data_IF_762474639722
#
_entry.id   IF_762474639722
#
_cell.length_a   1.000
_cell.length_b   1.000
_cell.length_c   1.000
_cell.angle_alpha   90.00
_cell.angle_beta   90.00
_cell.angle_gamma   90.00
#
_symmetry.space_group_name_H-M   'P 1'
#
loop_
_entity.id
_entity.type
_entity.pdbx_description
1 polymer ?
#
# COMPACT_ATOMS: atom_id res chain seq x y z
N UNK A 1 32.09 -26.27 -9.22
CA UNK A 1 30.71 -26.52 -8.15
C UNK A 1 31.22 -25.21 -7.23
N UNK A 2 32.45 -24.34 -6.66
CA UNK A 2 32.64 -22.99 -6.50
C UNK A 2 31.70 -22.22 -6.93
N UNK A 3 31.99 -21.71 -8.60
CA UNK A 3 31.75 -20.87 -9.24
C UNK A 3 30.17 -20.36 -9.19
N UNK A 4 29.19 -21.90 -9.00
CA UNK A 4 27.94 -21.56 -8.55
C UNK A 4 27.47 -20.99 -7.81
N UNK A 5 28.19 -21.60 -7.13
CA UNK A 5 27.85 -21.00 -5.24
C UNK A 5 27.93 -19.22 -4.82
N UNK A 6 28.99 -18.91 -5.80
CA UNK A 6 29.78 -17.53 -5.82
C UNK A 6 28.41 -16.51 -6.61
N UNK A 7 28.12 -17.17 -8.16
CA UNK A 7 26.93 -16.92 -8.66
C UNK A 7 26.16 -16.70 -7.90
N UNK A 8 25.21 -17.81 -7.09
CA UNK A 8 24.23 -17.75 -6.62
C UNK A 8 24.13 -16.65 -5.38
N UNK A 9 25.34 -16.46 -4.40
CA UNK A 9 25.48 -15.48 -3.12
C UNK A 9 24.84 -14.12 -4.51
N UNK A 10 25.33 -13.99 -5.10
CA UNK A 10 26.18 -12.68 -6.48
C UNK A 10 24.30 -12.47 -6.52
N UNK A 11 23.65 -13.62 -6.76
CA UNK A 11 22.58 -12.87 -7.99
C UNK A 11 21.33 -12.84 -5.95
N UNK A 12 21.52 -13.11 -5.21
CA UNK A 12 20.83 -12.92 -4.32
C UNK A 12 20.83 -12.03 -3.70
N UNK A 13 22.40 -11.48 -3.71
CA UNK A 13 22.87 -9.96 -2.73
C UNK A 13 22.29 -8.95 -3.87
N UNK A 14 22.05 -8.95 -5.03
CA UNK A 14 21.56 -8.20 -6.18
C UNK A 14 19.92 -7.72 -5.67
N UNK A 15 19.41 -9.30 -5.92
CA UNK A 15 18.08 -9.41 -5.87
C UNK A 15 17.50 -8.69 -3.93
N UNK A 16 18.46 -8.62 -3.62
CA UNK A 16 17.73 -8.38 -2.31
C UNK A 16 17.87 -6.54 -2.27
N UNK A 17 19.03 -6.35 -2.57
CA UNK A 17 19.32 -4.62 -3.15
C UNK A 17 18.35 -4.05 -3.83
N UNK A 18 17.98 -4.68 -4.49
CA UNK A 18 16.96 -4.35 -5.77
C UNK A 18 14.97 -4.38 -5.17
N UNK A 19 15.39 -5.30 -4.38
CA UNK A 19 13.71 -5.45 -3.58
C UNK A 19 13.85 -3.66 -2.10
N UNK A 20 14.99 -3.91 -1.66
CA UNK A 20 15.20 -2.98 -0.65
C UNK A 20 14.83 -1.62 -1.53
N UNK A 21 15.78 -1.46 -2.76
CA UNK A 21 15.32 0.16 -3.22
C UNK A 21 13.87 0.21 -3.86
N UNK A 22 12.83 -0.47 -4.27
CA UNK A 22 12.06 -1.22 -4.51
C UNK A 22 10.85 -0.79 -3.66
N UNK A 23 11.34 -0.95 -2.27
CA UNK A 23 10.55 -0.88 -0.98
C UNK A 23 10.75 0.89 -0.28
N UNK A 24 11.74 0.78 -0.60
CA UNK A 24 12.37 2.37 -0.27
C UNK A 24 11.15 3.35 -0.77
N UNK A 25 11.20 3.09 -2.59
CA UNK A 25 10.66 4.24 -3.66
C UNK A 25 8.93 3.93 -3.38
N UNK A 26 8.68 2.42 -2.84
CA UNK A 26 6.77 2.84 -2.79
C UNK A 26 6.57 3.23 -1.58
N UNK A 27 7.08 3.40 -0.58
CA UNK A 27 7.43 4.04 0.44
C UNK A 27 7.11 5.24 0.31
N UNK A 28 8.31 6.23 -0.66
CA UNK A 28 8.64 7.74 -0.99
C UNK A 28 6.92 7.79 -2.13
N UNK A 29 6.59 6.75 -2.54
CA UNK A 29 5.59 7.34 -3.89
C UNK A 29 4.48 7.83 -2.77
N UNK A 30 4.25 6.72 -1.60
CA UNK A 30 2.82 6.72 -0.92
C UNK A 30 3.03 7.57 -0.19
N UNK A 31 4.12 8.12 0.63
CA UNK A 31 4.16 9.16 1.79
C UNK A 31 3.96 10.53 0.77
N UNK A 32 4.20 10.90 -0.39
CA UNK A 32 3.69 12.27 -1.21
C UNK A 32 2.49 12.05 -1.81
N UNK A 33 1.51 10.70 -2.07
CA UNK A 33 0.28 10.76 -2.42
C UNK A 33 -0.54 10.85 -1.25
N UNK A 34 -1.62 11.78 -1.48
CA UNK A 34 -2.51 12.20 -0.67
C UNK A 34 -3.74 11.69 -1.27
N UNK A 35 -4.69 10.63 -0.82
CA UNK A 35 -5.66 10.02 -1.45
C UNK A 35 -6.78 10.90 -1.29
N UNK A 36 -6.94 11.83 -0.43
CA UNK A 36 -7.96 12.66 -0.73
C UNK A 36 -8.02 14.26 -1.35
N UNK A 37 -6.92 14.16 -2.04
CA UNK A 37 -6.76 15.77 -2.97
C UNK A 37 -7.19 14.47 -3.74
N UNK A 38 -7.67 14.04 -4.59
CA UNK A 38 -8.76 14.02 -5.31
C UNK A 38 -10.19 14.14 -5.65
N UNK A 39 -10.69 14.58 -7.03
CA UNK A 39 -12.09 15.35 -6.64
C UNK A 39 -13.15 14.02 -5.91
N UNK A 40 -14.10 14.55 -5.40
CA UNK A 40 -15.51 13.93 -4.67
C UNK A 40 -15.97 12.84 -5.48
N UNK A 41 -16.03 12.99 -7.34
CA UNK A 41 -16.85 12.63 -7.81
C UNK A 41 -15.86 11.25 -7.76
N UNK A 42 -14.68 11.05 -8.16
CA UNK A 42 -13.77 10.17 -8.74
C UNK A 42 -13.24 9.30 -7.07
N UNK A 43 -13.47 10.26 -6.28
CA UNK A 43 -13.13 9.08 -5.01
C UNK A 43 -14.18 8.54 -4.93
N UNK A 44 -15.70 8.93 -4.21
CA UNK A 44 -16.94 8.01 -4.73
C UNK A 44 -16.60 6.97 -5.62
N UNK A 45 -16.51 6.96 -6.88
CA UNK A 45 -16.11 6.40 -7.61
C UNK A 45 -15.27 5.06 -7.37
N UNK A 46 -14.43 5.49 -6.66
CA UNK A 46 -12.64 4.39 -6.51
C UNK A 46 -13.80 3.83 -5.41
N UNK A 47 -13.87 4.26 -4.49
CA UNK A 47 -13.94 4.20 -2.88
C UNK A 47 -15.47 3.51 -2.40
N UNK A 48 -16.29 4.09 -3.37
CA UNK A 48 -17.80 3.86 -3.64
C UNK A 48 -18.39 4.67 -1.71
N UNK A 49 -17.51 5.32 -1.08
CA UNK A 49 -18.06 6.56 0.15
C UNK A 49 -17.50 7.80 -0.38
N UNK A 50 -18.22 9.07 0.44
CA UNK A 50 -17.71 9.90 0.24
C UNK A 50 -16.40 10.23 1.16
N UNK A 51 -15.32 11.22 1.16
CA UNK A 51 -14.72 11.73 1.93
C UNK A 51 -14.99 11.88 3.09
N UNK A 52 -16.12 12.23 3.89
CA UNK A 52 -16.79 12.19 5.06
C UNK A 52 -16.82 11.67 5.88
N UNK A 53 -17.68 10.49 5.32
CA UNK A 53 -17.70 8.62 5.30
C UNK A 53 -16.45 8.21 5.42
N UNK A 54 -15.66 8.11 4.73
CA UNK A 54 -14.61 7.80 5.37
C UNK A 54 -13.66 8.49 6.86
N UNK A 55 -13.69 9.61 6.82
CA UNK A 55 -13.36 9.65 7.72
C UNK A 55 -13.72 9.69 9.31
N UNK A 56 -15.40 9.57 9.16
CA UNK A 56 -15.79 9.50 10.48
C UNK A 56 -16.17 7.79 10.65
N UNK A 57 -15.74 7.01 9.47
CA UNK A 57 -15.52 5.58 9.62
C UNK A 57 -13.79 5.30 10.69
N UNK A 58 -13.13 5.78 9.72
CA UNK A 58 -11.59 6.05 10.11
C UNK A 58 -11.77 5.93 11.27
N UNK A 59 -12.79 7.09 12.38
CA UNK A 59 -12.40 7.45 13.66
C UNK A 59 -13.02 6.62 14.70
N UNK A 60 -14.29 5.77 14.46
CA UNK A 60 -14.89 4.65 14.56
C UNK A 60 -13.98 3.48 15.23
N UNK A 61 -13.12 3.01 13.81
CA UNK A 61 -12.17 2.34 14.13
C UNK A 61 -10.89 2.56 14.47
N UNK A 62 -10.59 3.90 14.94
CA UNK A 62 -9.43 4.20 15.35
C UNK A 62 -9.71 3.30 16.85
N UNK A 63 -9.94 3.00 17.92
CA UNK A 63 -10.18 2.66 19.24
C UNK A 63 -10.29 1.11 19.14
N UNK A 64 -10.59 0.63 17.75
CA UNK A 64 -9.94 -1.32 17.40
C UNK A 64 -8.64 -1.23 16.78
N UNK A 65 -8.43 -0.72 16.13
CA UNK A 65 -7.33 -0.10 15.16
C UNK A 65 -5.75 -0.27 16.28
N UNK A 66 -5.30 -1.57 16.20
CA UNK A 66 -3.93 -2.04 16.99
C UNK A 66 -3.25 -0.44 17.41
N UNK A 67 -3.58 0.25 18.37
CA UNK A 67 -2.78 1.34 18.75
C UNK A 67 -1.26 0.88 19.07
N UNK A 68 -0.22 0.52 18.37
CA UNK A 68 0.90 0.29 19.00
C UNK A 68 1.72 -0.70 18.01
N UNK A 69 1.28 -0.69 16.75
CA UNK A 69 2.35 -1.49 15.57
C UNK A 69 3.71 -0.85 15.73
N UNK A 70 4.97 -1.08 16.66
CA UNK A 70 6.32 -0.50 16.72
C UNK A 70 7.04 -0.89 15.01
N UNK A 71 6.23 -1.46 14.17
CA UNK A 71 7.28 -1.07 12.63
C UNK A 71 6.95 0.07 11.89
N UNK A 72 8.25 0.59 11.92
CA UNK A 72 8.38 1.42 10.94
C UNK A 72 7.86 1.77 9.26
N UNK A 73 6.79 0.40 9.38
CA UNK A 73 6.39 0.18 7.79
C UNK A 73 4.64 0.26 8.13
N UNK A 74 4.29 0.09 9.69
CA UNK A 74 3.20 0.24 9.74
C UNK A 74 2.17 1.76 8.69
N UNK A 75 1.04 1.04 8.29
CA UNK A 75 0.22 1.96 7.74
C UNK A 75 -1.07 3.08 8.52
N UNK A 76 -0.75 4.09 8.03
CA UNK A 76 -1.62 4.85 9.14
C UNK A 76 -3.57 3.97 8.71
N UNK A 77 -4.35 4.38 9.91
CA UNK A 77 -5.93 3.42 9.83
C UNK A 77 -6.54 4.25 8.63
N UNK A 78 -6.31 5.39 7.97
CA UNK A 78 -6.96 5.77 6.85
C UNK A 78 -6.45 5.12 5.37
N UNK A 79 -5.14 4.85 5.28
CA UNK A 79 -5.01 3.93 4.49
C UNK A 79 -5.23 2.31 4.66
N UNK A 80 -5.30 1.58 5.86
CA UNK A 80 -6.15 0.76 5.84
C UNK A 80 -7.31 0.56 5.29
N UNK A 81 -8.18 1.18 5.54
CA UNK A 81 -9.20 2.12 5.69
C UNK A 81 -9.64 2.28 3.88
N UNK A 82 -9.22 2.87 3.26
CA UNK A 82 -8.78 2.90 1.54
C UNK A 82 -8.49 1.89 0.97
N UNK A 83 -7.51 1.28 1.29
CA UNK A 83 -7.10 -0.43 0.64
C UNK A 83 -8.33 -1.24 0.71
N UNK A 84 -9.01 -1.19 1.76
CA UNK A 84 -9.96 -2.14 1.91
C UNK A 84 -10.83 -1.97 1.23
N UNK A 85 -11.80 -0.79 1.17
CA UNK A 85 -12.77 0.02 0.40
C UNK A 85 -12.55 -0.20 -1.15
N UNK A 86 -11.10 -0.23 -1.60
CA UNK A 86 -11.10 -0.01 -2.74
C UNK A 86 -10.87 -1.78 -3.61
N UNK A 87 -10.19 -2.48 -2.51
CA UNK A 87 -10.91 -4.38 -2.74
C UNK A 87 -12.07 -4.64 -2.84
N UNK A 88 -13.36 -4.07 -1.99
CA UNK A 88 -14.62 -4.12 -1.38
C UNK A 88 -15.07 -3.30 -3.23
N UNK A 89 -14.58 -2.38 -3.45
CA UNK A 89 -15.33 -2.04 -4.85
C UNK A 89 -14.88 -2.32 -6.24
N UNK A 90 -13.75 -3.16 -5.98
CA UNK A 90 -13.43 -3.79 -7.74
C UNK A 90 -13.50 -5.25 -7.48
N UNK A 91 -13.23 -5.79 -6.05
CA UNK A 91 -12.78 -7.08 -5.78
C UNK A 91 -11.27 -7.47 -6.38
N UNK A 92 -10.25 -6.97 -6.61
CA UNK A 92 -9.48 -7.43 -7.11
C UNK A 92 -8.35 -6.86 -6.27
N UNK A 93 -7.26 -8.11 -6.07
CA UNK A 93 -6.07 -7.98 -5.15
C UNK A 93 -5.12 -7.36 -6.00
N UNK A 94 -4.78 -7.42 -7.26
CA UNK A 94 -3.81 -6.68 -7.90
C UNK A 94 -4.50 -5.39 -8.21
N UNK A 95 -2.95 -4.38 -8.11
CA UNK A 95 -3.44 -2.60 -8.18
C UNK A 95 -4.05 -2.73 -9.71
N UNK A 96 -5.13 -2.07 -9.58
CA UNK A 96 -5.90 -1.52 -10.94
C UNK A 96 -5.02 -0.57 -11.52
N UNK A 97 -4.36 -1.11 -13.30
CA UNK A 97 -3.85 -0.23 -14.12
C UNK A 97 -3.43 1.15 -14.08
N UNK A 98 -4.25 1.51 -13.60
CA UNK A 98 -4.19 3.05 -12.88
C UNK A 98 -3.78 3.61 -11.64
N UNK A 99 -2.65 4.43 -12.04
CA UNK A 99 -1.73 4.78 -10.91
C UNK A 99 -2.00 5.26 -10.05
N UNK A 100 -2.41 4.34 -8.64
CA UNK A 100 -2.69 4.55 -7.28
C UNK A 100 -1.72 4.01 -6.79
N UNK A 101 -0.22 5.57 -6.64
CA UNK A 101 0.67 5.70 -5.65
C UNK A 101 -0.13 5.92 -4.38
N UNK A 102 -0.91 6.38 -3.76
CA UNK A 102 -1.60 6.03 -2.33
C UNK A 102 -1.53 4.25 -2.24
N UNK A 103 -1.68 3.70 -2.77
CA UNK A 103 -2.03 2.19 -2.45
C UNK A 103 -0.59 1.36 -3.15
N UNK A 104 0.88 2.41 -2.81
CA UNK A 104 1.86 1.51 -2.82
C UNK A 104 2.10 0.67 -1.89
N UNK A 105 1.77 -0.79 -1.80
CA UNK A 105 2.15 -1.58 -0.87
C UNK A 105 2.57 -3.12 -1.69
N UNK A 106 3.33 -3.56 -0.71
CA UNK A 106 3.76 -4.96 -1.65
C UNK A 106 2.55 -6.13 -1.64
N UNK A 107 2.33 -6.36 -3.11
CA UNK A 107 1.31 -7.35 -3.40
C UNK A 107 1.88 -9.01 -3.62
N UNK A 108 0.88 -9.74 -3.33
CA UNK A 108 1.43 -11.10 -3.35
C UNK A 108 0.83 -12.02 -4.42
N UNK A 109 1.86 -12.04 -5.32
CA UNK A 109 1.47 -13.05 -6.73
C UNK A 109 0.28 -14.05 -6.20
N UNK A 110 -0.99 -14.32 -6.76
CA UNK A 110 -1.48 -15.82 -6.28
C UNK A 110 -1.06 -16.68 -7.80
#
# INVERSE_FOLDING_TARGET
>A
MCDEFIIFEFLERDASQDNHQTKIQRTRLRDLSDPFAIEDVEFIKRYRLNKQLVHNFCDELRPHAATGSTRSSDLPIERKVLIALSFYATGSYQRPVDDISAHSVAQPTV
#
